data_IF_656135331525
#
_entry.id   IF_656135331525
#
_cell.length_a   1.000
_cell.length_b   1.000
_cell.length_c   1.000
_cell.angle_alpha   90.00
_cell.angle_beta   90.00
_cell.angle_gamma   90.00
#
_symmetry.space_group_name_H-M   'P 1'
#
loop_
_entity.id
_entity.type
_entity.pdbx_description
1 polymer ?
#
# COMPACT_ATOMS: atom_id res chain seq x y z
N UNK A 1 22.90 22.37 -1.67
CA UNK A 1 21.43 22.79 -2.06
C UNK A 1 21.47 23.94 -0.62
N UNK A 2 20.36 24.90 -0.33
CA UNK A 2 19.67 25.07 0.88
C UNK A 2 18.83 24.58 1.47
N UNK A 3 18.79 23.93 2.12
CA UNK A 3 17.44 23.05 2.66
C UNK A 3 16.07 24.11 2.99
N UNK A 4 14.78 24.00 2.13
CA UNK A 4 13.99 24.83 2.42
C UNK A 4 13.49 25.13 3.80
N UNK A 5 13.48 26.57 4.05
CA UNK A 5 12.92 26.64 4.95
C UNK A 5 11.91 26.29 6.51
N UNK A 6 10.87 25.55 5.42
CA UNK A 6 9.95 25.24 6.25
C UNK A 6 10.05 23.78 6.37
N UNK A 7 11.38 23.03 6.23
CA UNK A 7 11.45 21.23 6.18
C UNK A 7 12.06 21.37 8.03
N UNK A 8 11.17 20.64 8.86
CA UNK A 8 11.75 20.08 10.44
C UNK A 8 13.04 19.68 10.07
N UNK A 9 14.10 20.10 11.03
CA UNK A 9 15.30 19.32 11.19
C UNK A 9 15.22 17.95 11.41
N UNK A 10 13.85 17.61 11.99
CA UNK A 10 13.95 16.27 12.12
C UNK A 10 12.16 15.86 12.03
N UNK A 11 12.12 14.34 11.52
CA UNK A 11 10.69 14.32 11.51
C UNK A 11 10.16 14.29 13.02
N UNK A 12 8.53 14.69 13.28
CA UNK A 12 8.09 15.34 14.20
C UNK A 12 7.96 13.77 14.73
N UNK A 13 8.08 13.42 16.61
CA UNK A 13 7.52 12.51 16.76
C UNK A 13 5.50 12.06 16.69
N UNK A 14 5.18 11.19 16.14
CA UNK A 14 4.10 11.01 15.71
C UNK A 14 3.48 10.50 16.68
N UNK A 15 1.73 10.89 17.28
CA UNK A 15 1.53 10.42 18.57
C UNK A 15 0.57 8.93 17.88
N UNK A 16 0.77 7.65 18.60
CA UNK A 16 -0.32 6.64 18.14
C UNK A 16 -1.78 7.14 17.78
N UNK A 17 -1.62 6.92 17.22
CA UNK A 17 -4.00 6.96 16.59
C UNK A 17 -4.85 6.00 17.58
N UNK A 18 -5.18 6.29 18.04
CA UNK A 18 -6.47 4.90 18.88
C UNK A 18 -7.35 4.74 17.61
N UNK A 19 -6.95 3.21 16.97
CA UNK A 19 -7.42 2.51 16.27
C UNK A 19 -6.43 2.23 14.93
N UNK A 20 -5.77 2.49 15.06
CA UNK A 20 -4.90 2.57 14.02
C UNK A 20 -3.48 2.03 14.61
N UNK A 21 -3.15 0.87 13.66
CA UNK A 21 -1.91 -0.10 14.10
C UNK A 21 -1.03 0.47 12.71
N UNK A 22 0.55 0.68 12.81
CA UNK A 22 1.31 0.94 11.80
C UNK A 22 2.04 -0.65 11.83
N UNK A 23 2.92 -0.87 10.60
CA UNK A 23 3.86 -1.91 10.63
C UNK A 23 4.60 -1.66 9.59
N UNK A 24 5.90 -1.94 9.23
CA UNK A 24 7.20 -1.89 8.19
C UNK A 24 7.67 -2.59 7.91
N UNK A 25 8.45 -3.37 7.09
CA UNK A 25 9.24 -3.90 6.70
C UNK A 25 10.10 -3.87 5.10
N UNK A 26 11.03 -4.39 5.64
CA UNK A 26 12.07 -4.42 3.99
C UNK A 26 12.15 -5.79 3.23
N UNK A 27 11.16 -5.70 2.75
CA UNK A 27 11.14 -6.83 1.79
C UNK A 27 12.15 -7.09 0.55
N UNK A 28 13.14 -5.96 0.49
CA UNK A 28 14.69 -5.89 -0.45
C UNK A 28 14.02 -5.88 -2.14
N UNK A 29 12.70 -5.26 -2.08
CA UNK A 29 12.02 -5.31 -3.60
C UNK A 29 13.25 -4.01 -4.42
N UNK A 30 13.15 -3.22 -3.95
CA UNK A 30 14.66 -2.13 -4.63
C UNK A 30 15.49 -1.62 -3.56
N UNK A 31 15.25 -1.37 -2.24
CA UNK A 31 16.32 -1.04 -1.58
C UNK A 31 16.72 -1.87 -0.87
N UNK A 32 17.91 -1.47 -0.18
CA UNK A 32 18.51 -2.85 0.75
C UNK A 32 18.64 -2.00 2.32
N UNK A 33 18.77 -2.77 3.11
CA UNK A 33 18.39 -2.43 4.46
C UNK A 33 17.90 -0.83 4.89
N UNK A 34 16.69 -0.50 3.79
CA UNK A 34 15.50 0.03 3.88
C UNK A 34 13.88 -0.39 3.70
N UNK A 35 13.26 -0.20 5.23
CA UNK A 35 11.54 -0.33 4.93
C UNK A 35 10.90 0.33 3.59
N UNK A 36 10.57 -0.77 2.75
CA UNK A 36 9.99 -0.59 1.57
C UNK A 36 8.28 -1.01 1.56
N UNK A 37 8.06 -1.56 2.81
CA UNK A 37 6.32 -1.92 2.94
C UNK A 37 6.12 -1.58 3.85
N UNK A 38 4.53 -0.95 3.98
CA UNK A 38 3.97 -0.55 5.09
C UNK A 38 2.64 -1.14 5.23
N UNK A 39 2.47 -1.76 6.55
CA UNK A 39 0.82 -1.88 6.42
C UNK A 39 -0.14 -1.25 7.67
N UNK A 40 -0.84 -0.45 6.82
CA UNK A 40 -1.78 0.22 8.27
C UNK A 40 -3.44 -0.66 8.56
N UNK A 41 -3.35 -1.21 9.98
CA UNK A 41 -4.30 -2.03 9.90
C UNK A 41 -5.49 -0.97 10.92
N UNK A 42 -6.65 -0.58 10.44
CA UNK A 42 -7.84 0.10 10.98
C UNK A 42 -8.51 -0.66 11.77
N UNK A 43 -8.82 -0.27 12.72
CA UNK A 43 -9.88 -0.94 13.99
C UNK A 43 -11.51 -1.35 13.00
N UNK A 44 -11.64 -2.27 13.67
CA UNK A 44 -13.68 -2.42 13.29
C UNK A 44 -14.00 -1.43 13.45
N UNK A 45 -14.84 -1.13 12.04
CA UNK A 45 -16.41 0.27 12.62
C UNK A 45 -15.06 1.20 12.42
N UNK A 46 -14.40 1.44 11.60
CA UNK A 46 -13.08 2.75 10.98
C UNK A 46 -14.21 2.75 9.88
N UNK A 47 -14.32 4.38 9.53
CA UNK A 47 -14.53 4.42 8.19
C UNK A 47 -13.61 5.28 7.97
N UNK A 48 -13.25 4.76 6.02
CA UNK A 48 -12.43 5.00 4.61
C UNK A 48 -12.47 6.39 3.95
N UNK A 49 -11.96 6.99 4.20
CA UNK A 49 -12.12 8.56 2.87
C UNK A 49 -11.22 8.26 2.23
N UNK A 50 -11.02 8.03 0.91
CA UNK A 50 -9.64 8.48 -0.54
C UNK A 50 -10.03 9.21 -1.49
N UNK A 51 -9.01 9.91 -1.93
CA UNK A 51 -9.19 10.94 -3.42
C UNK A 51 -8.13 9.66 -4.12
N UNK A 52 -8.17 9.79 -5.16
CA UNK A 52 -7.30 9.48 -6.49
C UNK A 52 -7.15 9.96 -7.44
N UNK A 53 -5.79 9.66 -8.07
CA UNK A 53 -5.36 10.55 -9.27
C UNK A 53 -6.38 10.51 -10.41
N UNK A 54 -6.69 11.52 -11.34
CA UNK A 54 -7.73 11.41 -12.54
C UNK A 54 -6.66 11.75 -14.09
N UNK A 55 -5.43 10.57 -13.64
CA UNK A 55 -5.30 10.45 -14.55
C UNK A 55 -5.55 9.05 -15.74
N UNK A 56 -5.52 9.31 -16.66
CA UNK A 56 -5.90 8.02 -17.40
C UNK A 56 -4.90 7.00 -17.58
N UNK A 57 -4.13 7.22 -17.53
CA UNK A 57 -3.30 6.03 -16.71
C UNK A 57 -2.86 5.85 -15.20
N UNK A 58 -4.13 5.85 -14.97
CA UNK A 58 -3.81 5.28 -13.10
C UNK A 58 -3.19 3.64 -13.07
N UNK A 59 -2.56 3.13 -12.16
CA UNK A 59 -1.96 2.45 -12.13
C UNK A 59 -2.97 1.49 -11.46
N UNK A 60 -3.06 -0.05 -11.54
CA UNK A 60 -3.70 -1.27 -11.18
C UNK A 60 -3.99 -0.95 -9.41
N UNK A 61 -2.76 -0.71 -8.99
CA UNK A 61 -3.14 -0.48 -7.22
C UNK A 61 -4.29 0.35 -7.23
N UNK A 62 -4.18 2.06 -7.94
CA UNK A 62 -4.93 3.21 -7.58
C UNK A 62 -6.92 2.52 -8.17
N UNK A 63 -6.47 1.85 -9.73
CA UNK A 63 -7.68 1.43 -9.98
C UNK A 63 -8.44 0.07 -8.67
N UNK A 64 -7.82 -1.12 -8.34
CA UNK A 64 -8.13 -1.70 -7.06
C UNK A 64 -8.60 -0.43 -6.09
N UNK A 65 -8.05 0.20 -5.29
CA UNK A 65 -8.33 0.71 -4.36
C UNK A 65 -9.74 1.41 -4.74
N UNK A 66 -10.01 2.28 -5.66
CA UNK A 66 -10.88 3.16 -6.10
C UNK A 66 -12.67 2.38 -6.49
N UNK A 67 -12.12 1.28 -7.16
CA UNK A 67 -13.53 0.35 -7.27
C UNK A 67 -13.89 -0.24 -5.57
N UNK A 68 -12.80 -0.42 -4.90
CA UNK A 68 -13.32 -1.68 -3.60
C UNK A 68 -13.54 -0.44 -2.59
N UNK A 69 -13.43 0.92 -2.22
CA UNK A 69 -14.43 1.70 -1.53
C UNK A 69 -15.55 2.61 -2.54
N UNK A 70 -15.51 2.32 -3.87
CA UNK A 70 -16.78 2.90 -4.74
C UNK A 70 -18.30 1.75 -4.22
N UNK A 71 -17.24 0.39 -4.14
CA UNK A 71 -18.39 -0.25 -3.88
C UNK A 71 -19.09 -0.62 -2.32
N UNK A 72 -18.56 0.14 -1.81
CA UNK A 72 -18.51 0.07 -0.14
C UNK A 72 -18.32 -0.46 0.76
N UNK A 73 -16.80 -1.10 0.68
CA UNK A 73 -16.61 -2.27 0.96
C UNK A 73 -15.93 -2.15 2.43
N UNK A 74 -16.36 -2.38 3.48
CA UNK A 74 -15.48 -2.06 4.71
C UNK A 74 -14.38 -2.23 5.02
N UNK A 75 -13.70 -1.30 4.99
CA UNK A 75 -12.01 -1.22 5.23
C UNK A 75 -11.35 -2.00 5.78
N UNK A 76 -10.49 -2.62 6.27
CA UNK A 76 -9.49 -3.20 7.41
C UNK A 76 -8.48 -2.81 7.43
N UNK A 77 -7.57 -2.55 5.98
CA UNK A 77 -6.32 -2.52 5.91
C UNK A 77 -5.91 -1.68 4.89
N UNK A 78 -4.74 -1.01 4.95
CA UNK A 78 -4.10 -0.12 3.83
C UNK A 78 -2.72 -1.00 3.43
N UNK A 79 -2.38 -1.30 2.31
CA UNK A 79 -1.13 -2.38 2.00
C UNK A 79 0.15 -0.82 0.96
N UNK A 80 1.11 -0.50 1.06
CA UNK A 80 1.99 0.26 0.52
C UNK A 80 3.28 -0.42 0.36
N UNK A 81 3.69 -0.11 -0.86
CA UNK A 81 4.97 -0.46 -1.15
C UNK A 81 5.60 0.41 -1.94
N UNK A 82 6.92 0.84 -1.64
CA UNK A 82 7.82 1.54 -2.07
C UNK A 82 8.75 0.70 -3.04
N UNK A 83 9.38 1.53 -4.09
CA UNK A 83 10.58 1.19 -4.93
C UNK A 83 9.43 0.51 -6.47
N UNK A 84 8.59 0.37 -6.21
CA UNK A 84 7.96 -0.15 -7.66
C UNK A 84 6.38 0.68 -7.24
N UNK A 85 6.35 1.16 -8.46
CA UNK A 85 4.52 1.93 -8.80
C UNK A 85 3.67 0.72 -9.20
N UNK A 86 4.48 -0.41 -9.62
CA UNK A 86 3.11 -1.55 -10.07
C UNK A 86 2.22 -0.61 -11.43
N UNK A 87 2.75 0.37 -11.92
CA UNK A 87 2.12 1.12 -13.63
C UNK A 87 2.84 0.46 -14.81
N UNK A 88 1.78 0.67 -15.69
CA UNK A 88 2.31 0.44 -16.79
C UNK A 88 2.29 -1.42 -16.99
N UNK A 89 2.06 -2.35 -15.62
CA UNK A 89 1.72 -3.76 -15.93
C UNK A 89 1.22 -4.61 -16.54
N UNK A 90 0.04 -4.72 -17.22
CA UNK A 90 -0.89 -4.81 -17.74
C UNK A 90 -1.94 -5.94 -16.93
N UNK A 91 -1.87 -7.26 -17.30
CA UNK A 91 -2.91 -8.07 -16.33
C UNK A 91 -1.99 -8.84 -15.54
N UNK A 92 -0.45 -8.92 -15.73
CA UNK A 92 0.38 -9.01 -14.32
C UNK A 92 0.15 -8.31 -13.31
N UNK A 93 -0.01 -6.97 -13.51
CA UNK A 93 0.02 -6.26 -12.10
C UNK A 93 -1.23 -6.08 -11.33
N UNK A 94 -2.45 -6.51 -12.11
CA UNK A 94 -3.78 -7.01 -11.39
C UNK A 94 -3.70 -8.13 -10.63
N UNK A 95 -3.04 -9.22 -11.39
CA UNK A 95 -2.72 -10.32 -10.47
C UNK A 95 -2.03 -10.57 -9.82
N UNK A 96 -0.62 -9.38 -9.60
CA UNK A 96 0.08 -9.28 -8.25
C UNK A 96 -0.50 -8.73 -7.33
N UNK A 97 -1.68 -7.75 -7.39
CA UNK A 97 -2.48 -6.94 -6.63
C UNK A 97 -3.43 -8.05 -6.40
N UNK A 98 -4.35 -9.20 -6.62
CA UNK A 98 -5.01 -9.97 -6.11
C UNK A 98 -4.36 -10.92 -5.55
N UNK A 99 -3.17 -11.69 -5.91
CA UNK A 99 -2.05 -12.61 -5.22
C UNK A 99 -1.87 -11.91 -3.77
N UNK A 100 -1.30 -10.66 -3.79
CA UNK A 100 -0.91 -9.71 -2.52
C UNK A 100 -2.11 -9.81 -1.21
N UNK A 101 -3.05 -9.20 -2.29
CA UNK A 101 -4.06 -8.75 -0.94
C UNK A 101 -4.87 -10.17 -0.53
N UNK A 102 -4.94 -11.20 -1.23
CA UNK A 102 -5.23 -12.41 -1.04
C UNK A 102 -4.37 -13.71 0.13
N UNK A 103 -2.61 -13.20 -0.08
CA UNK A 103 -1.68 -13.72 1.38
C UNK A 103 -2.04 -12.96 2.13
N UNK A 104 -2.27 -11.34 2.34
CA UNK A 104 -2.37 -10.75 3.15
C UNK A 104 -3.69 -11.15 4.35
N UNK A 105 -4.87 -10.70 3.38
CA UNK A 105 -5.64 -11.14 3.97
C UNK A 105 -6.26 -12.14 4.78
N UNK A 106 -5.73 -13.18 4.23
CA UNK A 106 -4.95 -14.68 5.23
C UNK A 106 -4.68 -14.68 6.50
N UNK A 107 -3.53 -13.56 6.82
CA UNK A 107 -2.88 -13.03 7.60
C UNK A 107 -3.63 -12.24 8.89
N UNK A 108 -4.31 -11.49 7.91
CA UNK A 108 -5.28 -10.78 8.89
C UNK A 108 -6.96 -10.70 9.20
N UNK A 109 -6.88 -12.54 8.81
CA UNK A 109 -8.50 -12.91 8.86
C UNK A 109 -9.56 -12.21 8.31
N UNK A 110 -9.18 -11.34 7.54
CA UNK A 110 -10.49 -10.40 6.43
C UNK A 110 -10.33 -10.84 5.30
N UNK A 111 -11.26 -9.95 4.70
CA UNK A 111 -11.47 -10.51 2.85
C UNK A 111 -10.96 -9.73 2.32
N UNK A 112 -9.95 -10.25 1.00
CA UNK A 112 -8.79 -9.62 0.16
C UNK A 112 -9.82 -8.11 -0.42
N UNK A 113 -10.91 -7.80 -0.51
CA UNK A 113 -11.43 -6.90 -0.89
C UNK A 113 -11.15 -5.31 0.44
N UNK A 114 -10.94 -6.26 1.27
CA UNK A 114 -11.31 -5.11 2.83
C UNK A 114 -9.40 -4.61 2.92
N UNK A 115 -9.17 -4.95 1.84
CA UNK A 115 -7.71 -4.15 1.80
C UNK A 115 -7.28 -3.22 0.79
N UNK A 116 -6.85 -2.52 0.98
CA UNK A 116 -6.22 -1.22 -0.29
C UNK A 116 -5.06 -0.90 -0.29
N UNK A 117 -4.64 -0.89 -1.62
CA UNK A 117 -3.27 -1.08 -2.49
C UNK A 117 -3.13 0.46 -2.42
N UNK A 118 -1.78 0.78 -1.81
CA UNK A 118 -1.18 1.77 -2.93
C UNK A 118 0.39 1.21 -3.14
N UNK A 119 0.86 1.66 -4.47
CA UNK A 119 2.52 1.61 -5.10
C UNK A 119 3.29 2.88 -5.30
N UNK A 120 4.52 3.15 -4.89
CA UNK A 120 5.14 4.00 -6.07
C UNK A 120 6.32 3.55 -5.63
N UNK A 121 7.15 4.02 -6.92
CA UNK A 121 8.30 3.94 -7.49
C UNK A 121 8.50 3.99 -9.29
N UNK A 122 9.49 3.04 -9.41
CA UNK A 122 9.54 3.13 -11.14
C UNK A 122 8.78 2.71 -11.88
N UNK A 123 7.92 3.17 -13.21
CA UNK A 123 6.85 2.90 -14.02
C UNK A 123 7.73 1.32 -14.47
N UNK A 124 6.57 0.65 -15.19
CA UNK A 124 6.80 -0.35 -16.19
C UNK A 124 7.73 -1.42 -15.36
N UNK A 125 8.03 -1.53 -14.74
CA UNK A 125 8.60 -2.90 -14.01
C UNK A 125 7.49 -3.79 -13.25
N UNK A 126 7.74 -5.15 -13.88
CA UNK A 126 6.75 -6.06 -12.85
C UNK A 126 7.29 -5.75 -11.54
N UNK A 127 5.79 -6.22 -10.65
CA UNK A 127 6.18 -6.39 -9.26
C UNK A 127 6.01 -8.25 -8.86
N UNK A 128 6.49 -8.58 -8.21
CA UNK A 128 6.12 -9.93 -7.74
C UNK A 128 5.63 -9.84 -6.18
N UNK A 129 4.67 -10.16 -6.12
CA UNK A 129 3.62 -10.84 -5.59
C UNK A 129 4.45 -11.45 -3.86
N UNK A 130 5.42 -12.83 -4.50
CA UNK A 130 5.76 -13.30 -3.45
C UNK A 130 6.64 -12.97 -2.69
N UNK A 131 7.81 -11.56 -2.79
CA UNK A 131 8.16 -10.73 -2.42
C UNK A 131 7.89 -9.79 -1.26
N UNK A 132 6.27 -9.57 -1.71
CA UNK A 132 5.28 -8.93 -0.55
C UNK A 132 4.76 -9.80 0.27
N UNK A 133 4.58 -11.19 -0.13
CA UNK A 133 3.82 -12.24 0.58
C UNK A 133 4.91 -12.46 1.59
N UNK A 134 6.21 -12.84 1.31
CA UNK A 134 7.13 -13.37 2.53
C UNK A 134 7.35 -12.48 3.97
N UNK A 135 6.45 -11.30 3.50
CA UNK A 135 6.84 -10.55 5.31
C UNK A 135 5.30 -10.47 5.67
N UNK A 136 4.53 -10.44 5.34
CA UNK A 136 2.70 -11.16 5.91
C UNK A 136 3.14 -12.29 7.31
N UNK A 137 3.96 -12.76 7.75
CA UNK A 137 3.56 -13.77 8.65
C UNK A 137 4.15 -13.42 9.96
#
# INVERSE_FOLDING_TARGET
>A
MTPFRLVPETFPDMPAIAGLSLGTAATGLKYTGRDDLMLMRCAEGSTLAAVFTQSDTAAPPVEWSRERLAEGTAISAILVNAGNANAFTGAAGKQTISESTTALARSLGCAPEAIMVASTGVIGEPLDAAILAAEFD
#
